data_IF_178247094144
#
_entry.id   IF_178247094144
#
_cell.length_a   1.000
_cell.length_b   1.000
_cell.length_c   1.000
_cell.angle_alpha   90.00
_cell.angle_beta   90.00
_cell.angle_gamma   90.00
#
_symmetry.space_group_name_H-M   'P 1'
#
loop_
_entity.id
_entity.type
_entity.pdbx_description
1 polymer ?
2 water ?
#
# COMPACT_ATOMS: atom_id res chain seq x y z
N UNK A 1 13.88 -3.43 -7.83
CA UNK A 1 13.21 -2.08 -7.76
C UNK A 1 14.19 -0.99 -7.37
N UNK A 2 13.82 0.26 -7.61
CA UNK A 2 14.69 1.39 -7.28
C UNK A 2 13.85 2.63 -7.04
N UNK A 3 14.07 3.26 -5.90
CA UNK A 3 13.33 4.46 -5.51
C UNK A 3 14.31 5.49 -4.95
N UNK A 4 14.06 6.76 -5.26
CA UNK A 4 14.93 7.83 -4.78
C UNK A 4 14.10 8.90 -4.07
N UNK A 5 14.50 9.20 -2.83
CA UNK A 5 13.83 10.20 -2.00
C UNK A 5 14.56 11.54 -2.04
N UNK A 6 13.81 12.63 -2.15
CA UNK A 6 14.39 13.98 -2.17
C UNK A 6 13.80 14.81 -1.03
N UNK A 7 14.64 15.55 -0.31
CA UNK A 7 14.16 16.36 0.81
C UNK A 7 13.22 17.49 0.39
N UNK A 8 13.44 18.05 -0.79
CA UNK A 8 12.61 19.15 -1.26
C UNK A 8 11.79 18.77 -2.49
N UNK A 9 10.79 19.59 -2.82
CA UNK A 9 9.92 19.30 -3.95
C UNK A 9 10.62 19.39 -5.30
N UNK A 10 10.01 18.80 -6.31
CA UNK A 10 10.54 18.81 -7.67
C UNK A 10 11.94 18.22 -7.78
N UNK A 11 12.21 17.20 -6.96
CA UNK A 11 13.48 16.48 -6.97
C UNK A 11 14.69 17.34 -6.62
N UNK A 12 14.50 18.20 -5.62
CA UNK A 12 15.55 19.09 -5.17
C UNK A 12 16.08 18.70 -3.80
N UNK A 13 17.25 19.24 -3.46
CA UNK A 13 17.86 18.97 -2.17
C UNK A 13 18.56 17.63 -2.08
N UNK A 14 18.98 17.29 -0.86
CA UNK A 14 19.66 16.03 -0.60
C UNK A 14 18.74 14.87 -0.92
N UNK A 15 19.31 13.80 -1.46
CA UNK A 15 18.53 12.62 -1.82
C UNK A 15 19.18 11.33 -1.32
N UNK A 16 18.41 10.25 -1.38
CA UNK A 16 18.89 8.93 -0.96
C UNK A 16 18.20 7.89 -1.84
N UNK A 17 18.98 6.98 -2.39
CA UNK A 17 18.45 5.93 -3.26
C UNK A 17 18.38 4.58 -2.56
N UNK A 18 17.25 3.89 -2.72
CA UNK A 18 17.04 2.57 -2.12
C UNK A 18 16.65 1.54 -3.18
N UNK A 19 17.14 0.32 -3.02
CA UNK A 19 16.81 -0.76 -3.94
C UNK A 19 16.33 -1.99 -3.17
N UNK A 20 16.03 -1.80 -1.89
CA UNK A 20 15.54 -2.88 -1.04
C UNK A 20 14.75 -2.29 0.12
N UNK A 21 14.21 -3.14 0.98
CA UNK A 21 13.47 -2.66 2.15
C UNK A 21 14.43 -1.85 3.01
N UNK A 22 13.88 -0.92 3.79
CA UNK A 22 14.67 -0.12 4.72
C UNK A 22 13.74 0.29 5.84
N UNK A 23 13.94 -0.28 7.04
CA UNK A 23 13.13 -0.01 8.23
C UNK A 23 13.37 1.35 8.90
N UNK A 24 14.41 2.06 8.48
CA UNK A 24 14.70 3.37 9.07
C UNK A 24 15.51 4.26 8.13
N UNK A 25 14.82 5.23 7.53
CA UNK A 25 15.43 6.16 6.58
C UNK A 25 15.90 7.45 7.25
N UNK A 26 15.58 7.61 8.53
CA UNK A 26 15.96 8.81 9.27
C UNK A 26 17.45 9.16 9.18
N UNK A 27 18.34 8.16 9.18
CA UNK A 27 19.77 8.46 9.10
C UNK A 27 20.22 9.07 7.77
N UNK A 28 19.37 8.98 6.75
CA UNK A 28 19.74 9.47 5.42
C UNK A 28 19.11 10.80 5.00
N UNK A 29 17.91 11.09 5.51
CA UNK A 29 17.25 12.36 5.22
C UNK A 29 16.25 12.68 6.32
N UNK A 30 16.01 13.98 6.53
CA UNK A 30 15.11 14.44 7.57
C UNK A 30 13.69 14.76 7.11
N UNK A 31 13.48 14.73 5.80
CA UNK A 31 12.17 15.02 5.23
C UNK A 31 12.15 14.55 3.79
N UNK A 32 10.96 14.33 3.25
CA UNK A 32 10.83 13.89 1.86
C UNK A 32 9.66 14.60 1.18
N UNK A 33 9.98 15.45 0.21
CA UNK A 33 8.96 16.21 -0.50
C UNK A 33 8.77 15.84 -1.97
N UNK A 34 9.57 14.90 -2.46
CA UNK A 34 9.45 14.43 -3.84
C UNK A 34 10.13 13.08 -3.95
N UNK A 35 9.67 12.27 -4.89
CA UNK A 35 10.21 10.93 -5.08
C UNK A 35 10.21 10.52 -6.54
N UNK A 36 11.26 9.81 -6.94
CA UNK A 36 11.36 9.27 -8.29
C UNK A 36 11.40 7.76 -8.10
N UNK A 37 10.44 7.05 -8.69
CA UNK A 37 10.46 5.60 -8.59
C UNK A 37 10.92 5.14 -9.96
N UNK A 38 12.17 4.70 -10.06
CA UNK A 38 12.71 4.25 -11.33
C UNK A 38 12.09 2.93 -11.75
N UNK A 39 11.81 2.07 -10.77
CA UNK A 39 11.21 0.78 -11.05
C UNK A 39 10.68 0.09 -9.80
N UNK A 40 9.69 -0.77 -9.99
CA UNK A 40 9.12 -1.51 -8.88
C UNK A 40 7.92 -0.91 -8.19
N UNK A 41 7.37 -1.67 -7.26
CA UNK A 41 6.22 -1.24 -6.47
C UNK A 41 6.72 -1.07 -5.05
N UNK A 42 6.37 0.07 -4.46
CA UNK A 42 6.82 0.39 -3.11
C UNK A 42 5.73 0.85 -2.17
N UNK A 43 5.93 0.58 -0.89
CA UNK A 43 5.01 1.07 0.13
C UNK A 43 5.95 1.92 0.98
N UNK A 44 5.62 3.19 1.15
CA UNK A 44 6.46 4.04 1.98
C UNK A 44 5.68 4.38 3.25
N UNK A 45 6.41 4.54 4.35
CA UNK A 45 5.77 4.79 5.63
C UNK A 45 6.20 6.05 6.36
N UNK A 46 5.26 6.59 7.12
CA UNK A 46 5.49 7.79 7.91
C UNK A 46 6.51 7.57 9.02
N UNK A 47 6.45 6.41 9.66
CA UNK A 47 7.34 6.10 10.77
C UNK A 47 8.26 4.91 10.49
N UNK A 48 9.33 4.77 11.28
CA UNK A 48 10.28 3.67 11.11
C UNK A 48 9.60 2.32 11.34
N UNK A 49 10.24 1.27 10.86
CA UNK A 49 9.73 -0.09 11.02
C UNK A 49 8.35 -0.32 10.42
N UNK A 50 8.07 0.34 9.30
CA UNK A 50 6.82 0.16 8.59
C UNK A 50 5.57 0.49 9.40
N UNK A 51 5.68 1.51 10.24
CA UNK A 51 4.58 1.95 11.08
C UNK A 51 4.01 3.28 10.61
N UNK A 52 2.83 3.63 11.11
CA UNK A 52 2.20 4.89 10.74
C UNK A 52 1.47 4.84 9.41
N UNK A 53 1.17 6.02 8.87
CA UNK A 53 0.47 6.13 7.59
C UNK A 53 1.27 5.45 6.47
N UNK A 54 0.56 4.76 5.59
CA UNK A 54 1.18 4.03 4.47
C UNK A 54 0.76 4.61 3.13
N UNK A 55 1.67 4.57 2.16
CA UNK A 55 1.39 5.08 0.82
C UNK A 55 2.01 4.18 -0.23
N UNK A 56 1.22 3.86 -1.25
CA UNK A 56 1.64 3.01 -2.35
C UNK A 56 2.15 3.82 -3.54
N UNK A 57 3.32 3.45 -4.05
CA UNK A 57 3.91 4.12 -5.21
C UNK A 57 4.45 3.12 -6.23
N UNK A 58 4.32 3.47 -7.50
CA UNK A 58 4.79 2.65 -8.61
C UNK A 58 5.70 3.52 -9.46
N UNK A 59 6.28 2.93 -10.51
CA UNK A 59 7.16 3.66 -11.40
C UNK A 59 6.52 4.99 -11.79
N UNK A 60 7.28 6.06 -11.62
CA UNK A 60 6.77 7.38 -11.95
C UNK A 60 7.52 8.45 -11.19
N UNK A 61 7.19 9.70 -11.46
CA UNK A 61 7.84 10.79 -10.77
C UNK A 61 6.80 11.57 -9.97
N UNK A 62 7.12 11.78 -8.70
CA UNK A 62 6.23 12.46 -7.77
C UNK A 62 6.90 13.74 -7.26
N UNK A 63 6.64 14.88 -7.92
CA UNK A 63 7.21 16.18 -7.56
C UNK A 63 6.79 16.77 -6.22
N UNK A 64 5.75 16.21 -5.61
CA UNK A 64 5.28 16.68 -4.31
C UNK A 64 4.61 15.51 -3.60
N UNK A 65 4.53 15.56 -2.28
CA UNK A 65 3.93 14.45 -1.55
C UNK A 65 2.46 14.23 -1.86
N UNK A 66 1.77 15.28 -2.29
CA UNK A 66 0.36 15.14 -2.63
C UNK A 66 0.20 14.17 -3.80
N UNK A 67 1.24 14.02 -4.62
CA UNK A 67 1.17 13.13 -5.77
C UNK A 67 1.04 11.65 -5.41
N UNK A 68 1.49 11.27 -4.21
CA UNK A 68 1.34 9.88 -3.78
C UNK A 68 0.26 9.83 -2.71
N UNK A 69 -0.61 10.84 -2.74
CA UNK A 69 -1.71 10.97 -1.79
C UNK A 69 -1.19 11.08 -0.36
N UNK A 70 0.01 11.62 -0.23
CA UNK A 70 0.61 11.76 1.09
C UNK A 70 0.04 12.91 1.90
N UNK A 71 0.19 12.81 3.22
CA UNK A 71 -0.30 13.85 4.12
C UNK A 71 0.78 14.87 4.46
N UNK A 72 2.04 14.45 4.41
CA UNK A 72 3.14 15.33 4.76
C UNK A 72 4.45 14.88 4.13
N UNK A 73 5.54 15.49 4.57
CA UNK A 73 6.86 15.14 4.07
C UNK A 73 7.62 14.23 5.03
N UNK A 74 6.88 13.54 5.89
CA UNK A 74 7.49 12.62 6.84
C UNK A 74 7.45 11.19 6.31
N UNK A 75 8.60 10.69 5.89
CA UNK A 75 8.73 9.32 5.37
C UNK A 75 9.95 8.73 6.07
N UNK A 76 9.75 7.67 6.84
CA UNK A 76 10.85 7.08 7.60
C UNK A 76 11.16 5.60 7.39
N UNK A 77 10.41 4.94 6.52
CA UNK A 77 10.70 3.54 6.20
C UNK A 77 10.05 3.22 4.86
N UNK A 78 10.54 2.18 4.20
CA UNK A 78 9.99 1.80 2.91
C UNK A 78 10.22 0.33 2.62
N UNK A 79 9.30 -0.28 1.90
CA UNK A 79 9.48 -1.68 1.57
C UNK A 79 9.22 -1.90 0.09
N UNK A 80 10.03 -2.76 -0.51
CA UNK A 80 9.90 -3.10 -1.92
C UNK A 80 8.98 -4.30 -2.02
N UNK A 81 7.83 -4.10 -2.65
CA UNK A 81 6.87 -5.17 -2.81
C UNK A 81 7.33 -6.10 -3.92
N UNK A 82 7.56 -7.38 -3.59
CA UNK A 82 8.01 -8.35 -4.58
C UNK A 82 7.15 -8.37 -5.85
N UNK A 83 7.78 -8.39 -7.03
CA UNK A 83 7.00 -8.43 -8.27
C UNK A 83 6.22 -9.74 -8.33
N UNK A 84 5.03 -9.70 -8.92
CA UNK A 84 4.19 -10.88 -9.01
C UNK A 84 3.69 -11.14 -10.43
N UNK A 85 3.73 -12.41 -10.84
CA UNK A 85 3.27 -12.82 -12.16
C UNK A 85 2.06 -13.72 -12.03
N UNK A 86 1.27 -13.79 -13.09
CA UNK A 86 0.09 -14.64 -13.07
C UNK A 86 -1.08 -14.00 -12.35
N UNK A 87 -2.06 -14.82 -12.01
CA UNK A 87 -3.25 -14.33 -11.34
C UNK A 87 -3.04 -13.95 -9.88
N UNK A 88 -3.80 -12.96 -9.44
CA UNK A 88 -3.77 -12.50 -8.06
C UNK A 88 -4.97 -13.18 -7.42
N UNK A 89 -4.95 -13.36 -6.11
CA UNK A 89 -6.06 -14.03 -5.46
C UNK A 89 -6.17 -13.76 -3.98
N UNK A 90 -7.38 -13.39 -3.54
CA UNK A 90 -7.61 -13.15 -2.13
C UNK A 90 -9.07 -13.42 -1.79
N UNK A 91 -9.29 -13.99 -0.62
CA UNK A 91 -10.63 -14.29 -0.15
C UNK A 91 -10.98 -13.32 0.97
N UNK A 92 -12.21 -12.83 0.96
CA UNK A 92 -12.67 -11.91 1.99
C UNK A 92 -13.81 -12.58 2.74
N UNK A 93 -13.85 -12.36 4.05
CA UNK A 93 -14.88 -12.96 4.90
C UNK A 93 -15.63 -11.88 5.67
N UNK A 94 -16.91 -12.11 5.95
CA UNK A 94 -17.70 -11.12 6.68
C UNK A 94 -17.73 -11.36 8.20
N UNK A 95 -16.81 -12.21 8.66
CA UNK A 95 -16.65 -12.53 10.08
C UNK A 95 -15.16 -12.76 10.33
N UNK A 96 -14.73 -12.65 11.59
CA UNK A 96 -13.31 -12.86 11.91
C UNK A 96 -12.90 -14.32 11.80
N UNK A 97 -11.60 -14.56 11.87
CA UNK A 97 -11.04 -15.91 11.80
C UNK A 97 -11.39 -16.70 10.54
N UNK A 98 -11.57 -15.99 9.43
CA UNK A 98 -11.89 -16.63 8.16
C UNK A 98 -13.17 -17.45 8.22
N UNK A 99 -14.21 -16.89 8.83
CA UNK A 99 -15.50 -17.55 8.94
C UNK A 99 -16.55 -16.66 8.29
N UNK A 100 -17.78 -17.16 8.17
CA UNK A 100 -18.84 -16.37 7.57
C UNK A 100 -18.90 -16.45 6.06
N UNK A 101 -19.67 -15.55 5.44
CA UNK A 101 -19.79 -15.53 3.99
C UNK A 101 -18.44 -15.18 3.39
N UNK A 102 -18.03 -15.94 2.38
CA UNK A 102 -16.74 -15.73 1.73
C UNK A 102 -16.87 -15.53 0.23
N UNK A 103 -16.05 -14.63 -0.30
CA UNK A 103 -16.01 -14.35 -1.73
C UNK A 103 -14.55 -14.26 -2.13
N UNK A 104 -14.26 -14.61 -3.37
CA UNK A 104 -12.89 -14.58 -3.84
C UNK A 104 -12.69 -13.54 -4.93
N UNK A 105 -11.59 -12.79 -4.82
CA UNK A 105 -11.24 -11.77 -5.80
C UNK A 105 -10.00 -12.21 -6.55
N UNK A 106 -10.02 -12.06 -7.88
CA UNK A 106 -8.87 -12.41 -8.70
C UNK A 106 -8.53 -11.22 -9.58
N UNK A 107 -9.19 -10.09 -9.31
CA UNK A 107 -8.96 -8.86 -10.06
C UNK A 107 -9.27 -7.69 -9.12
N UNK A 108 -9.02 -6.47 -9.58
CA UNK A 108 -9.27 -5.28 -8.77
C UNK A 108 -10.74 -5.08 -8.44
N UNK A 109 -11.00 -4.34 -7.37
CA UNK A 109 -12.36 -4.03 -6.95
C UNK A 109 -12.40 -2.56 -6.55
N UNK A 110 -12.93 -1.72 -7.43
CA UNK A 110 -13.02 -0.28 -7.18
C UNK A 110 -14.06 0.10 -6.15
N UNK A 111 -15.06 -0.76 -5.97
CA UNK A 111 -16.12 -0.50 -5.00
C UNK A 111 -16.60 -1.79 -4.38
N UNK A 112 -16.17 -2.06 -3.16
CA UNK A 112 -16.56 -3.26 -2.45
C UNK A 112 -18.07 -3.26 -2.22
N UNK A 113 -18.65 -2.06 -2.13
CA UNK A 113 -20.09 -1.93 -1.93
C UNK A 113 -20.83 -2.41 -3.17
N UNK A 114 -20.47 -1.86 -4.33
CA UNK A 114 -21.11 -2.23 -5.58
C UNK A 114 -20.93 -3.70 -5.93
N UNK A 115 -19.74 -4.23 -5.66
CA UNK A 115 -19.43 -5.62 -5.98
C UNK A 115 -20.00 -6.66 -5.01
N UNK A 116 -19.76 -6.47 -3.72
CA UNK A 116 -20.21 -7.44 -2.72
C UNK A 116 -21.32 -6.97 -1.78
N UNK A 117 -21.74 -5.72 -1.95
CA UNK A 117 -22.75 -5.12 -1.09
C UNK A 117 -22.28 -5.24 0.36
N UNK A 118 -21.01 -4.91 0.56
CA UNK A 118 -20.37 -4.93 1.87
C UNK A 118 -19.68 -3.60 2.08
N UNK A 119 -19.64 -3.13 3.32
CA UNK A 119 -18.97 -1.87 3.65
C UNK A 119 -17.83 -2.15 4.62
N UNK A 120 -17.79 -3.39 5.11
CA UNK A 120 -16.75 -3.83 6.03
C UNK A 120 -16.30 -5.23 5.63
N UNK A 121 -15.05 -5.56 5.97
CA UNK A 121 -14.49 -6.88 5.72
C UNK A 121 -13.84 -7.24 7.05
N UNK A 122 -14.17 -8.41 7.59
CA UNK A 122 -13.64 -8.81 8.90
C UNK A 122 -12.42 -9.72 8.95
N UNK A 123 -12.16 -10.46 7.88
CA UNK A 123 -10.97 -11.30 7.83
C UNK A 123 -10.63 -11.51 6.37
N UNK A 124 -9.36 -11.80 6.11
CA UNK A 124 -8.90 -11.97 4.74
C UNK A 124 -7.87 -13.07 4.61
N UNK A 125 -7.77 -13.61 3.40
CA UNK A 125 -6.76 -14.61 3.11
C UNK A 125 -6.19 -14.23 1.75
N UNK A 126 -5.07 -13.53 1.76
CA UNK A 126 -4.42 -13.11 0.53
C UNK A 126 -3.58 -14.31 0.10
N UNK A 127 -4.04 -15.00 -0.94
CA UNK A 127 -3.37 -16.20 -1.43
C UNK A 127 -2.27 -15.95 -2.46
N UNK A 128 -2.55 -15.10 -3.44
CA UNK A 128 -1.59 -14.80 -4.50
C UNK A 128 -1.43 -13.31 -4.80
N UNK A 129 -0.20 -12.83 -4.67
CA UNK A 129 0.09 -11.43 -4.95
C UNK A 129 -0.21 -10.50 -3.79
N UNK A 130 0.37 -9.30 -3.84
CA UNK A 130 0.15 -8.30 -2.81
C UNK A 130 -0.97 -7.38 -3.27
N UNK A 131 -1.69 -6.79 -2.32
CA UNK A 131 -2.80 -5.89 -2.64
C UNK A 131 -2.76 -4.68 -1.71
N UNK A 132 -3.51 -3.65 -2.09
CA UNK A 132 -3.63 -2.45 -1.26
C UNK A 132 -5.10 -2.36 -0.87
N UNK A 133 -5.35 -2.23 0.42
CA UNK A 133 -6.71 -2.10 0.93
C UNK A 133 -6.93 -0.61 1.19
N UNK A 134 -7.99 -0.06 0.61
CA UNK A 134 -8.32 1.35 0.76
C UNK A 134 -9.58 1.54 1.59
N UNK A 135 -9.55 2.56 2.45
CA UNK A 135 -10.69 2.88 3.31
C UNK A 135 -11.91 3.30 2.48
N UNK A 136 -11.66 4.01 1.39
CA UNK A 136 -12.75 4.50 0.54
C UNK A 136 -12.73 3.88 -0.85
N UNK A 137 -13.86 3.99 -1.57
CA UNK A 137 -13.93 3.44 -2.93
C UNK A 137 -12.99 4.21 -3.86
N UNK A 138 -12.73 3.64 -5.02
CA UNK A 138 -11.88 4.26 -6.03
C UNK A 138 -10.47 4.60 -5.58
N UNK A 139 -9.89 3.72 -4.78
CA UNK A 139 -8.53 3.88 -4.28
C UNK A 139 -8.27 5.20 -3.56
N UNK A 140 -9.16 5.57 -2.65
CA UNK A 140 -9.01 6.80 -1.89
C UNK A 140 -9.02 6.51 -0.39
N UNK A 141 -8.69 7.51 0.42
CA UNK A 141 -8.66 7.32 1.86
C UNK A 141 -7.41 6.60 2.35
N UNK A 142 -7.41 6.22 3.62
CA UNK A 142 -6.26 5.53 4.21
C UNK A 142 -5.92 4.23 3.49
N UNK A 143 -4.63 4.00 3.29
CA UNK A 143 -4.13 2.81 2.61
C UNK A 143 -3.48 1.80 3.56
N UNK A 144 -3.64 0.52 3.23
CA UNK A 144 -3.08 -0.55 4.03
C UNK A 144 -2.54 -1.64 3.11
N UNK A 145 -1.23 -1.85 3.14
CA UNK A 145 -0.61 -2.87 2.32
C UNK A 145 -1.02 -4.25 2.82
N UNK A 146 -1.46 -5.10 1.89
CA UNK A 146 -1.85 -6.46 2.22
C UNK A 146 -0.87 -7.42 1.56
N UNK A 147 0.02 -7.99 2.36
CA UNK A 147 0.99 -8.93 1.83
C UNK A 147 0.32 -10.30 1.88
N UNK A 148 0.77 -11.24 1.03
CA UNK A 148 0.16 -12.58 1.03
C UNK A 148 0.08 -13.14 2.44
N UNK A 149 -1.00 -13.85 2.74
CA UNK A 149 -1.15 -14.42 4.07
C UNK A 149 -2.53 -14.25 4.66
N UNK A 150 -2.72 -14.79 5.86
CA UNK A 150 -3.99 -14.72 6.56
C UNK A 150 -4.10 -13.55 7.53
N UNK A 151 -5.21 -12.83 7.44
CA UNK A 151 -5.49 -11.71 8.33
C UNK A 151 -6.78 -12.07 9.05
N UNK A 152 -6.64 -12.50 10.30
CA UNK A 152 -7.78 -12.94 11.11
C UNK A 152 -8.74 -11.86 11.61
N UNK A 153 -8.27 -10.62 11.68
CA UNK A 153 -9.11 -9.51 12.11
C UNK A 153 -8.55 -8.22 11.50
N UNK A 154 -9.37 -7.18 11.42
CA UNK A 154 -8.94 -5.92 10.81
C UNK A 154 -7.70 -5.32 11.45
N UNK A 155 -7.49 -5.59 12.74
CA UNK A 155 -6.32 -5.07 13.42
C UNK A 155 -5.05 -5.59 12.76
N UNK A 156 -5.14 -6.78 12.16
CA UNK A 156 -3.98 -7.39 11.52
C UNK A 156 -3.44 -6.66 10.30
N UNK A 157 -4.26 -5.85 9.63
CA UNK A 157 -3.73 -5.09 8.50
C UNK A 157 -3.48 -3.64 8.90
N UNK A 158 -3.57 -3.39 10.21
CA UNK A 158 -3.30 -2.08 10.75
C UNK A 158 -4.38 -1.01 10.78
N UNK A 159 -5.60 -1.38 10.41
CA UNK A 159 -6.70 -0.42 10.38
C UNK A 159 -7.37 -0.27 11.75
N UNK A 160 -8.01 0.89 11.99
CA UNK A 160 -8.70 1.19 13.26
C UNK A 160 -10.08 0.56 13.32
N UNK A 161 -10.57 0.10 12.17
CA UNK A 161 -11.88 -0.53 12.09
C UNK A 161 -11.92 -1.43 10.86
N UNK A 162 -13.06 -2.08 10.63
CA UNK A 162 -13.21 -3.01 9.51
C UNK A 162 -13.75 -2.42 8.20
N UNK A 163 -13.86 -1.09 8.12
CA UNK A 163 -14.37 -0.48 6.90
C UNK A 163 -13.40 -0.64 5.73
N UNK A 164 -13.94 -1.02 4.58
CA UNK A 164 -13.14 -1.21 3.36
C UNK A 164 -13.92 -0.69 2.15
N UNK A 165 -13.28 0.19 1.38
CA UNK A 165 -13.93 0.76 0.21
C UNK A 165 -13.50 0.16 -1.12
N UNK A 166 -12.21 -0.17 -1.24
CA UNK A 166 -11.71 -0.75 -2.48
C UNK A 166 -10.47 -1.60 -2.25
N UNK A 167 -10.19 -2.49 -3.20
CA UNK A 167 -9.04 -3.39 -3.11
C UNK A 167 -8.31 -3.38 -4.44
N UNK A 168 -7.00 -3.17 -4.37
CA UNK A 168 -6.18 -3.06 -5.56
C UNK A 168 -4.99 -4.02 -5.61
N UNK A 169 -4.83 -4.70 -6.75
CA UNK A 169 -3.71 -5.61 -6.92
C UNK A 169 -2.46 -4.75 -7.07
N UNK A 170 -1.37 -5.14 -6.43
CA UNK A 170 -0.13 -4.40 -6.54
C UNK A 170 0.66 -4.92 -7.74
N UNK A 171 0.74 -4.10 -8.78
CA UNK A 171 1.49 -4.46 -9.98
C UNK A 171 2.12 -3.19 -10.53
N UNK A 172 3.32 -3.29 -11.07
CA UNK A 172 3.97 -2.09 -11.57
C UNK A 172 3.24 -1.50 -12.77
N UNK A 173 3.55 -0.24 -13.04
CA UNK A 173 2.96 0.48 -14.15
C UNK A 173 3.22 -0.33 -15.41
N UNK A 174 2.16 -0.59 -16.17
CA UNK A 174 2.30 -1.34 -17.40
C UNK A 174 3.22 -0.62 -18.37
N UNK A 175 4.05 -1.39 -19.06
CA UNK A 175 4.98 -0.84 -20.03
C UNK A 175 5.10 -1.79 -21.22
N UNK A 176 5.53 -2.94 -21.01
#
# INVERSE_FOLDING_TARGET
>A
GKITFYEDRAFQGRSYECTTDCPNLQPYFSRCNSIRVESGCWMIYERPNYQGHQYFLRRGEYPDYQQWMGLSDSIRSCCLIPPHSGAYRMKIYDRDELRGQMSELTDDCLSVQDRFHLTEIHSLNVLEGSWILYEMPNYRGRQYLLRPGEYRRFLDWGAPNAKVGSLRRVMDLYLEHHHHHH
#
